data_IF_035572941482
#
_entry.id   IF_035572941482
#
_cell.length_a   1.000
_cell.length_b   1.000
_cell.length_c   1.000
_cell.angle_alpha   90.00
_cell.angle_beta   90.00
_cell.angle_gamma   90.00
#
_symmetry.space_group_name_H-M   'P 1'
#
loop_
_entity.id
_entity.type
_entity.pdbx_description
1 polymer ?
#
# COMPACT_ATOMS: atom_id res chain seq x y z
N UNK A 1 34.26 -1.25 -9.66
CA UNK A 1 33.36 -0.84 -8.59
C UNK A 1 32.31 -1.70 -8.60
N UNK A 2 32.54 -2.33 -7.31
CA UNK A 2 31.31 -3.12 -6.67
C UNK A 2 30.18 -2.60 -6.62
N UNK A 3 29.12 -2.13 -7.21
CA UNK A 3 27.68 -1.65 -7.25
C UNK A 3 27.58 -2.69 -6.02
N UNK A 4 27.68 -2.06 -4.47
CA UNK A 4 27.19 -2.63 -3.24
C UNK A 4 25.99 -2.70 -3.56
N UNK A 5 24.85 -3.83 -3.63
CA UNK A 5 23.32 -4.10 -4.03
C UNK A 5 23.12 -3.08 -2.33
N UNK A 6 22.18 -1.87 -2.24
CA UNK A 6 21.69 -1.18 -1.54
C UNK A 6 20.34 -2.20 -1.19
N UNK A 7 20.35 -3.16 0.33
CA UNK A 7 19.67 -3.49 0.63
C UNK A 7 18.46 -2.95 1.17
N UNK A 8 17.10 -2.88 0.40
CA UNK A 8 16.33 -2.36 0.79
C UNK A 8 16.23 -2.42 2.21
N UNK A 9 15.57 -1.38 2.95
CA UNK A 9 15.14 -1.39 4.29
C UNK A 9 13.98 -1.12 4.64
N UNK A 10 12.93 -2.29 5.45
CA UNK A 10 11.96 -1.28 6.06
C UNK A 10 11.82 -1.00 7.26
N UNK A 11 12.06 0.74 7.47
CA UNK A 11 12.23 1.17 8.55
C UNK A 11 11.11 1.45 9.75
N UNK A 12 10.17 1.73 9.48
CA UNK A 12 8.56 1.60 9.81
C UNK A 12 7.54 0.61 9.65
N UNK A 13 7.07 -0.22 10.85
CA UNK A 13 6.35 -0.99 10.52
C UNK A 13 5.38 -0.40 12.04
N UNK A 14 3.92 -0.37 11.85
CA UNK A 14 2.89 -0.68 12.52
C UNK A 14 1.92 -1.19 11.93
N UNK A 15 1.36 -2.37 11.97
CA UNK A 15 0.91 -3.23 11.42
C UNK A 15 -0.18 -3.93 12.60
N UNK A 16 -1.41 -3.25 13.52
CA UNK A 16 -2.32 -4.22 13.94
C UNK A 16 -2.11 -5.57 13.31
N UNK A 17 -2.41 -7.04 14.22
CA UNK A 17 -1.89 -8.31 14.26
C UNK A 17 -3.43 -8.54 13.54
N UNK A 18 -4.62 -7.91 13.57
CA UNK A 18 -5.83 -8.83 13.15
C UNK A 18 -5.79 -7.67 11.45
N UNK A 19 -5.75 -6.91 11.28
CA UNK A 19 -4.88 -6.12 9.83
C UNK A 19 -4.33 -7.46 9.30
N UNK A 20 -3.30 -8.30 9.98
CA UNK A 20 -2.25 -8.69 9.11
C UNK A 20 -3.04 -9.91 8.95
N UNK A 21 -3.70 -10.17 10.27
CA UNK A 21 -4.46 -12.05 9.97
C UNK A 21 -5.21 -11.78 8.85
N UNK A 22 -6.47 -10.54 8.61
CA UNK A 22 -7.18 -10.57 7.54
C UNK A 22 -6.84 -10.24 6.15
N UNK A 23 -5.44 -9.84 6.00
CA UNK A 23 -4.21 -9.69 4.88
C UNK A 23 -3.99 -11.49 4.73
N UNK A 24 -3.90 -11.78 5.39
CA UNK A 24 -3.00 -12.99 5.36
C UNK A 24 -3.94 -14.90 4.82
N UNK A 25 -5.18 -14.12 5.01
CA UNK A 25 -5.81 -15.68 5.55
C UNK A 25 -7.59 -14.96 4.57
N UNK A 26 -7.25 -13.82 3.16
CA UNK A 26 -8.35 -13.99 2.45
C UNK A 26 -9.09 -15.37 1.93
N UNK A 27 -10.39 -15.81 2.34
CA UNK A 27 -11.17 -16.38 1.32
C UNK A 27 -10.94 -16.49 0.07
N UNK A 28 -11.31 -17.51 -1.29
CA UNK A 28 -11.18 -17.46 -2.49
C UNK A 28 -11.79 -16.56 -2.92
N UNK A 29 -13.03 -15.72 -2.81
CA UNK A 29 -14.02 -15.13 -3.25
C UNK A 29 -13.52 -13.50 -3.27
N UNK A 30 -12.08 -13.38 -2.30
CA UNK A 30 -11.97 -12.13 -1.90
C UNK A 30 -10.44 -11.71 -2.41
N UNK A 31 -10.36 -10.39 -1.93
CA UNK A 31 -9.20 -9.42 -3.29
C UNK A 31 -8.56 -8.83 -2.30
N UNK A 32 -7.56 -8.37 -2.53
CA UNK A 32 -6.85 -7.14 -2.37
C UNK A 32 -6.87 -5.98 -3.84
N UNK A 33 -7.62 -4.71 -3.31
CA UNK A 33 -7.42 -3.46 -4.13
C UNK A 33 -6.17 -2.93 -3.49
N UNK A 34 -5.60 -2.69 -4.88
CA UNK A 34 -3.72 -1.90 -4.67
C UNK A 34 -4.53 -0.27 -5.42
N UNK A 35 -4.32 0.50 -4.62
CA UNK A 35 -4.44 1.66 -5.04
C UNK A 35 -2.87 2.86 -5.30
N UNK A 36 -2.55 2.72 -6.49
CA UNK A 36 -1.23 3.59 -6.59
C UNK A 36 -1.62 4.77 -7.28
N UNK A 37 -0.44 5.68 -6.92
CA UNK A 37 -0.24 6.83 -8.04
C UNK A 37 -0.20 6.56 -9.00
N UNK A 38 -0.93 7.25 -10.05
CA UNK A 38 -0.66 7.50 -11.55
C UNK A 38 0.50 7.98 -11.81
N UNK A 39 2.03 7.67 -12.21
CA UNK A 39 2.96 8.32 -11.91
C UNK A 39 4.07 7.70 -13.64
N UNK A 40 4.70 7.99 -13.39
CA UNK A 40 6.01 7.59 -15.09
C UNK A 40 6.94 6.88 -14.07
N UNK A 41 6.63 6.10 -13.05
CA UNK A 41 7.38 4.85 -12.56
C UNK A 41 6.45 3.97 -12.07
N UNK A 42 5.13 3.84 -12.70
CA UNK A 42 4.16 2.84 -13.06
C UNK A 42 4.62 1.44 -13.19
N UNK A 43 5.90 1.39 -13.58
CA UNK A 43 6.17 -0.21 -14.34
C UNK A 43 6.87 -0.57 -12.38
N UNK A 44 7.40 0.15 -11.40
CA UNK A 44 7.48 -0.02 -10.23
C UNK A 44 6.39 -0.60 -9.55
N UNK A 45 4.80 -0.08 -9.80
CA UNK A 45 3.87 -0.29 -8.85
C UNK A 45 3.14 -1.69 -9.38
N UNK A 46 3.49 -2.09 -10.81
CA UNK A 46 3.26 -3.37 -11.63
C UNK A 46 4.06 -4.18 -10.77
N UNK A 47 5.40 -3.84 -10.75
CA UNK A 47 6.40 -5.01 -10.34
C UNK A 47 6.10 -5.10 -8.72
N UNK A 48 5.76 -4.48 -7.76
CA UNK A 48 4.88 -4.49 -6.90
C UNK A 48 3.10 -5.73 -6.95
N UNK A 49 2.61 -5.41 -7.68
CA UNK A 49 1.20 -5.73 -7.66
C UNK A 49 1.75 -7.28 -7.97
N UNK A 50 2.75 -7.68 -9.18
CA UNK A 50 3.20 -8.82 -9.74
C UNK A 50 3.32 -9.46 -8.41
N UNK A 51 4.59 -9.02 -7.47
CA UNK A 51 4.99 -9.49 -5.99
C UNK A 51 3.87 -9.98 -5.16
N UNK A 52 2.44 -9.18 -5.01
CA UNK A 52 1.69 -9.55 -4.27
C UNK A 52 1.10 -10.73 -4.82
N UNK A 53 0.30 -10.39 -6.41
CA UNK A 53 -0.06 -11.82 -6.77
C UNK A 53 0.73 -13.12 -6.36
N UNK A 54 1.75 -12.97 -6.77
CA UNK A 54 2.92 -14.46 -6.53
C UNK A 54 3.06 -14.87 -4.97
N UNK A 55 2.50 -13.78 -3.89
CA UNK A 55 2.46 -14.14 -2.64
C UNK A 55 1.52 -14.69 -1.53
N UNK A 56 -0.23 -14.20 -2.84
CA UNK A 56 -1.04 -14.51 -1.98
C UNK A 56 -1.57 -15.74 -2.55
N UNK A 57 -2.75 -16.82 -2.31
CA UNK A 57 -3.41 -17.92 -2.87
C UNK A 57 -4.69 -16.78 -3.57
N UNK A 58 -5.12 -15.73 -3.18
CA UNK A 58 -6.39 -14.95 -4.29
C UNK A 58 -5.93 -14.27 -4.67
N UNK A 59 -6.94 -13.13 -5.04
CA UNK A 59 -6.66 -11.76 -6.38
C UNK A 59 -6.06 -10.71 -5.99
N UNK A 60 -5.77 -9.99 -6.48
CA UNK A 60 -4.98 -8.69 -6.33
C UNK A 60 -4.98 -7.66 -7.90
N UNK A 61 -6.07 -6.49 -7.24
CA UNK A 61 -6.77 -6.03 -8.11
C UNK A 61 -5.64 -4.28 -8.00
N UNK A 62 -5.04 -3.64 -9.42
CA UNK A 62 -4.83 -2.54 -9.00
C UNK A 62 -5.41 -1.12 -9.65
N UNK A 63 -5.28 0.00 -8.95
CA UNK A 63 -5.68 0.91 -9.40
C UNK A 63 -5.42 1.93 -9.07
N UNK A 64 -5.16 2.48 -10.53
CA UNK A 64 -4.45 3.66 -10.27
C UNK A 64 -5.33 5.48 -9.61
N UNK A 65 -4.30 6.20 -9.62
CA UNK A 65 -5.13 7.57 -9.24
C UNK A 65 -4.12 8.76 -9.36
N UNK A 66 -4.51 9.93 -9.57
CA UNK A 66 -3.66 10.65 -10.26
C UNK A 66 -3.21 11.45 -8.57
N UNK A 67 -2.32 12.52 -8.37
CA UNK A 67 -1.85 13.03 -7.33
C UNK A 67 -3.29 14.23 -6.45
N UNK A 68 -4.03 14.58 -7.58
CA UNK A 68 -4.38 15.48 -7.19
C UNK A 68 -6.28 14.82 -7.17
N UNK A 69 -6.13 13.25 -7.64
CA UNK A 69 -7.38 12.28 -7.38
C UNK A 69 -8.50 12.26 -6.42
N UNK A 70 -9.79 13.07 -6.31
CA UNK A 70 -10.64 12.39 -5.92
C UNK A 70 -10.87 10.75 -5.36
N UNK A 71 -11.45 10.71 -4.47
CA UNK A 71 -12.57 9.56 -4.55
C UNK A 71 -13.21 9.40 -5.51
N UNK A 72 -13.33 8.49 -6.56
CA UNK A 72 -14.16 8.55 -7.83
C UNK A 72 -15.17 7.04 -7.28
N UNK A 73 -16.38 7.29 -8.27
CA UNK A 73 -17.21 6.46 -8.06
C UNK A 73 -16.28 5.03 -8.85
N UNK A 74 -15.36 4.65 -9.73
CA UNK A 74 -14.80 4.00 -9.94
C UNK A 74 -14.10 3.35 -9.11
N UNK A 75 -13.33 3.97 -7.69
CA UNK A 75 -12.46 3.90 -6.73
C UNK A 75 -13.86 3.20 -5.97
N UNK A 76 -14.99 3.89 -5.64
CA UNK A 76 -16.23 3.00 -4.84
C UNK A 76 -16.12 1.55 -5.40
N UNK A 77 -16.48 1.61 -6.68
CA UNK A 77 -16.62 0.00 -7.05
C UNK A 77 -15.75 -0.96 -6.92
N UNK A 78 -14.37 -0.26 -6.72
CA UNK A 78 -13.62 -1.19 -6.32
C UNK A 78 -13.37 -2.09 -4.98
N UNK A 79 -13.38 -0.84 -4.03
CA UNK A 79 -14.03 -0.72 -2.38
C UNK A 79 -15.16 -1.74 -2.06
N UNK A 80 -16.17 -1.71 -2.60
CA UNK A 80 -17.49 -2.07 -2.39
C UNK A 80 -17.50 -3.69 -2.51
N UNK A 81 -16.70 -4.20 -3.39
CA UNK A 81 -15.99 -5.51 -3.97
C UNK A 81 -15.18 -6.53 -3.19
N UNK A 82 -14.41 -5.63 -2.48
CA UNK A 82 -12.95 -6.18 -2.07
C UNK A 82 -12.86 -5.74 -0.62
N UNK A 83 -12.30 -7.08 -0.05
CA UNK A 83 -12.50 -7.09 1.53
C UNK A 83 -11.20 -6.27 2.11
N UNK A 84 -10.21 -6.44 1.21
CA UNK A 84 -8.97 -5.82 1.78
C UNK A 84 -8.47 -4.35 1.11
N UNK A 85 -7.37 -3.48 1.39
CA UNK A 85 -7.18 -2.07 0.74
C UNK A 85 -6.03 -2.24 1.43
N UNK A 86 -4.67 -2.13 0.48
CA UNK A 86 -3.32 -1.62 0.29
C UNK A 86 -3.10 0.08 -0.47
N UNK A 87 -3.01 1.12 -0.13
CA UNK A 87 -2.92 2.37 -0.46
C UNK A 87 -1.31 2.66 -0.18
N UNK A 88 -0.52 2.45 -1.83
CA UNK A 88 0.54 3.39 -1.63
C UNK A 88 0.87 5.15 -2.03
N UNK A 89 1.83 5.51 -1.41
CA UNK A 89 1.87 6.90 -1.23
C UNK A 89 3.64 6.73 -1.51
N UNK A 90 3.69 7.73 -2.57
CA UNK A 90 5.31 7.85 -3.16
C UNK A 90 5.72 9.38 -2.84
N UNK A 91 6.79 9.34 -2.65
CA UNK A 91 7.74 10.69 -2.76
C UNK A 91 7.64 10.71 -4.36
N UNK A 92 7.34 12.07 -5.09
CA UNK A 92 7.42 12.17 -6.43
C UNK A 92 8.85 12.77 -6.71
N UNK A 93 9.74 12.64 -7.13
CA UNK A 93 11.37 13.18 -7.63
C UNK A 93 11.44 14.78 -7.99
N UNK A 94 10.04 15.65 -7.29
CA UNK A 94 10.23 17.20 -7.70
C UNK A 94 10.67 17.84 -6.46
N UNK A 95 10.91 19.14 -6.37
CA UNK A 95 11.27 19.90 -5.00
C UNK A 95 9.87 20.20 -4.34
N UNK A 96 8.22 19.84 -4.66
CA UNK A 96 7.33 19.85 -3.81
C UNK A 96 6.40 18.85 -3.46
N UNK A 97 7.48 17.83 -3.54
CA UNK A 97 6.84 16.56 -2.83
C UNK A 97 6.25 16.85 -1.51
N UNK A 98 6.04 17.17 -0.51
CA UNK A 98 5.34 17.55 0.46
C UNK A 98 4.08 17.81 0.24
N UNK A 99 3.53 18.60 -0.59
CA UNK A 99 2.57 18.81 -1.16
C UNK A 99 1.84 17.86 -1.79
N UNK A 100 2.36 17.18 -2.78
CA UNK A 100 2.15 15.71 -3.37
C UNK A 100 2.17 14.92 -2.70
N UNK A 101 2.58 14.18 -1.31
CA UNK A 101 2.72 13.43 -0.29
C UNK A 101 1.35 14.06 0.65
N UNK A 102 1.01 15.17 0.68
CA UNK A 102 -0.15 15.82 1.56
C UNK A 102 -1.09 15.29 1.07
N UNK A 103 -1.68 15.18 -0.64
CA UNK A 103 -2.21 14.86 -1.51
C UNK A 103 -2.94 13.77 -1.15
N UNK A 104 -2.10 12.46 -1.62
CA UNK A 104 -1.87 11.60 -1.35
C UNK A 104 -2.21 10.68 0.04
N UNK A 105 -1.90 11.21 0.66
CA UNK A 105 -2.05 11.16 2.19
C UNK A 105 -3.37 11.31 2.26
N UNK A 106 -4.43 12.73 2.15
CA UNK A 106 -5.77 12.99 1.56
C UNK A 106 -6.37 12.02 0.89
N UNK A 107 -5.85 11.98 -0.27
CA UNK A 107 -6.54 10.35 -0.72
C UNK A 107 -6.96 8.81 -0.03
N UNK A 108 -5.75 8.55 0.55
CA UNK A 108 -5.68 7.46 1.34
C UNK A 108 -6.59 7.37 2.47
N UNK A 109 -7.12 8.84 3.68
CA UNK A 109 -8.03 9.07 4.42
C UNK A 109 -9.47 9.26 4.12
N UNK A 110 -9.89 9.65 2.80
CA UNK A 110 -10.92 9.36 1.72
C UNK A 110 -11.33 8.10 1.58
N UNK A 111 -10.34 7.36 1.01
CA UNK A 111 -10.42 5.66 0.53
C UNK A 111 -10.93 4.97 2.36
N UNK A 112 -10.45 5.26 3.27
CA UNK A 112 -10.28 4.60 4.76
C UNK A 112 -12.01 4.97 5.05
N UNK A 113 -12.59 6.28 4.95
CA UNK A 113 -13.61 6.55 4.95
C UNK A 113 -14.64 6.14 4.60
N UNK A 114 -14.48 6.08 3.36
CA UNK A 114 -15.32 5.00 2.11
C UNK A 114 -15.68 4.02 2.68
N UNK A 115 -14.66 3.17 3.09
CA UNK A 115 -14.40 1.69 3.20
C UNK A 115 -15.01 1.15 4.47
N UNK A 116 -15.03 2.72 5.81
CA UNK A 116 -15.69 1.83 6.40
C UNK A 116 -17.07 2.28 6.73
N UNK A 117 -17.61 3.35 5.68
CA UNK A 117 -18.43 3.45 5.36
C UNK A 117 -19.65 2.54 4.70
N UNK A 118 -18.78 1.70 3.81
CA UNK A 118 -19.61 0.40 3.28
C UNK A 118 -19.10 -0.91 4.05
N UNK A 119 -18.18 -0.98 4.77
CA UNK A 119 -18.14 -1.96 5.51
C UNK A 119 -18.38 -2.07 6.95
N UNK A 120 -19.14 -1.04 7.32
CA UNK A 120 -19.84 -0.74 8.67
C UNK A 120 -20.66 -1.72 9.33
N UNK A 121 -19.39 -2.55 10.53
CA UNK A 121 -20.21 -3.54 11.08
C UNK A 121 -19.23 -5.14 10.81
N UNK A 122 -18.10 -4.79 9.89
CA UNK A 122 -17.08 -5.60 9.85
C UNK A 122 -16.42 -6.53 11.07
N UNK A 123 -15.63 -7.22 10.30
CA UNK A 123 -14.23 -7.53 11.12
C UNK A 123 -13.18 -6.74 10.96
N UNK A 124 -12.25 -6.88 11.74
CA UNK A 124 -11.06 -5.08 11.56
C UNK A 124 -10.63 -5.21 10.61
N UNK A 125 -10.54 -3.41 10.20
CA UNK A 125 -9.77 -3.03 9.05
C UNK A 125 -8.49 -3.90 8.53
N UNK A 126 -8.74 -3.81 7.28
CA UNK A 126 -7.61 -5.05 6.38
C UNK A 126 -7.16 -3.66 5.62
N UNK A 127 -7.05 -2.76 6.12
CA UNK A 127 -6.26 -1.78 5.58
C UNK A 127 -4.66 -1.47 5.81
N UNK A 128 -3.74 -0.96 4.80
CA UNK A 128 -2.62 -0.62 5.20
C UNK A 128 -2.58 0.63 4.09
N UNK A 129 -1.20 1.75 4.55
CA UNK A 129 -0.66 1.93 3.59
C UNK A 129 0.95 2.05 3.40
N UNK A 130 1.25 1.83 2.22
CA UNK A 130 2.73 1.69 2.32
C UNK A 130 2.98 3.69 1.37
N UNK A 131 4.25 3.74 1.99
CA UNK A 131 4.91 4.72 1.80
C UNK A 131 6.01 4.22 1.32
N UNK A 132 6.37 4.81 0.24
CA UNK A 132 7.66 5.10 -0.78
C UNK A 132 8.09 6.10 -0.43
N UNK A 133 9.57 6.22 -0.31
CA UNK A 133 9.89 7.54 -0.43
C UNK A 133 11.53 7.50 0.77
N UNK A 134 12.22 8.82 0.67
CA UNK A 134 13.50 8.77 0.95
C UNK A 134 13.53 10.00 2.70
N UNK A 135 12.47 10.37 2.77
CA UNK A 135 12.18 10.73 3.94
C UNK A 135 11.54 9.86 4.85
N UNK A 136 11.21 10.42 6.42
CA UNK A 136 10.60 9.69 6.92
C UNK A 136 9.17 9.92 7.20
N UNK A 137 8.09 8.87 7.64
CA UNK A 137 6.85 9.21 7.16
C UNK A 137 5.60 8.51 8.17
N UNK A 138 5.54 9.81 9.20
CA UNK A 138 4.64 9.66 9.93
C UNK A 138 3.10 10.06 9.50
N UNK A 139 2.96 8.61 9.23
CA UNK A 139 0.79 8.22 9.51
C UNK A 139 -0.04 9.12 10.35
N UNK A 140 -0.96 9.55 9.74
CA UNK A 140 -2.06 10.30 10.72
C UNK A 140 -2.75 9.35 11.48
N UNK A 141 -3.28 9.35 12.83
CA UNK A 141 -3.70 8.28 13.64
C UNK A 141 -5.02 7.53 13.35
N UNK A 142 -5.50 8.65 12.23
CA UNK A 142 -6.25 7.32 11.07
C UNK A 142 -6.22 6.00 10.69
N UNK A 143 -4.33 6.22 9.80
CA UNK A 143 -3.89 5.08 9.33
C UNK A 143 -3.59 4.51 10.32
N UNK A 144 -4.29 3.06 10.74
CA UNK A 144 -4.14 2.46 11.59
C UNK A 144 -2.97 1.62 11.72
N UNK A 145 -2.01 0.97 9.66
CA UNK A 145 -1.65 0.06 9.47
C UNK A 145 -0.47 1.24 7.98
N UNK A 146 0.66 1.61 8.61
CA UNK A 146 1.38 1.84 7.97
C UNK A 146 2.69 1.07 7.77
N UNK A 147 3.70 1.30 6.64
CA UNK A 147 4.66 0.26 6.08
C UNK A 147 5.67 1.32 5.39
N UNK A 148 6.88 1.70 6.04
CA UNK A 148 7.83 2.44 5.20
C UNK A 148 9.14 1.37 4.44
N UNK A 149 9.04 2.00 3.32
CA UNK A 149 10.12 1.44 2.46
C UNK A 149 11.16 2.46 1.83
N UNK A 150 12.07 2.26 2.41
CA UNK A 150 13.39 3.36 1.31
C UNK A 150 13.75 2.73 0.64
N UNK A 151 14.81 3.63 -0.40
CA UNK A 151 15.38 3.28 -1.36
C UNK A 151 14.43 2.57 -2.89
N UNK A 152 13.18 3.13 -2.86
CA UNK A 152 12.31 2.73 -3.71
C UNK A 152 12.37 2.66 -4.81
N UNK A 153 13.59 2.85 -5.33
CA UNK A 153 14.55 2.34 -6.78
C UNK A 153 15.15 1.24 -7.20
N UNK A 154 14.97 0.46 -5.79
CA UNK A 154 15.80 -0.87 -5.66
C UNK A 154 15.14 -2.33 -5.48
N UNK A 155 14.35 -2.66 -6.93
CA UNK A 155 13.80 -3.71 -7.34
C UNK A 155 13.20 -5.14 -6.29
N UNK A 156 13.54 -5.08 -4.86
CA UNK A 156 12.95 -5.98 -4.31
C UNK A 156 11.72 -5.88 -3.68
N UNK A 157 10.86 -6.29 -4.73
CA UNK A 157 9.15 -5.90 -4.44
C UNK A 157 8.59 -7.54 -3.48
N UNK A 158 9.27 -8.16 -4.12
CA UNK A 158 9.10 -9.88 -3.53
C UNK A 158 9.23 -9.49 -2.03
N UNK A 159 10.10 -8.80 -1.78
CA UNK A 159 10.46 -8.98 0.37
C UNK A 159 9.61 -8.49 0.35
N UNK A 160 8.79 -6.93 0.06
CA UNK A 160 7.86 -5.99 0.60
C UNK A 160 6.44 -6.92 0.62
N UNK A 161 6.54 -7.45 -0.10
CA UNK A 161 4.95 -8.38 -0.73
C UNK A 161 4.88 -9.66 0.34
N UNK A 162 5.97 -9.92 0.65
CA UNK A 162 6.04 -11.31 1.69
C UNK A 162 5.67 -10.95 2.80
N UNK A 163 6.37 -9.77 3.54
CA UNK A 163 6.50 -8.97 4.66
C UNK A 163 5.08 -8.91 4.54
N UNK A 164 4.16 -7.96 3.70
CA UNK A 164 2.76 -7.61 3.87
C UNK A 164 1.87 -8.99 3.91
N UNK A 165 2.34 -10.29 3.27
CA UNK A 165 1.71 -11.42 2.61
C UNK A 165 1.92 -12.34 4.22
N UNK A 166 2.90 -12.27 4.52
CA UNK A 166 3.40 -13.85 5.64
C UNK A 166 3.54 -13.35 6.64
N UNK A 167 3.17 -11.91 7.22
CA UNK A 167 4.31 -11.41 8.46
C UNK A 167 5.44 -11.85 8.27
N UNK A 168 6.19 -12.19 7.44
CA UNK A 168 7.84 -12.85 7.86
C UNK A 168 8.56 -11.55 8.07
N UNK A 169 9.69 -11.27 8.82
CA UNK A 169 10.34 -10.43 9.47
C UNK A 169 11.25 -10.71 8.25
N UNK A 170 11.78 -9.12 7.84
CA UNK A 170 12.66 -9.00 7.04
C UNK A 170 14.20 -9.21 8.31
N UNK A 171 15.07 -10.65 8.09
CA UNK A 171 16.08 -10.55 8.60
C UNK A 171 17.20 -9.32 8.25
N UNK A 172 17.56 -8.71 8.76
CA UNK A 172 17.87 -6.90 9.11
C UNK A 172 19.67 -7.40 8.83
#
# INVERSE_FOLDING_TARGET
>A
MTKRKATMQINELKIDPDTLTALCSLPDEEAVVLFFPATDERQHFEAFEESLRRERLGKVHGVAYGMDAKFTTRHWHHIDRHPSILVVIAEPPDENWRDAVQNQVIFARTVMAVYHEIHAGTEPDAFVVVYCGRNTYDPPASIGTAIQVEDWDTGDWTSVAKFLMKGEVLES
#
